data_IF_012410945853
#
_entry.id   IF_012410945853
#
_cell.length_a   1.000
_cell.length_b   1.000
_cell.length_c   1.000
_cell.angle_alpha   90.00
_cell.angle_beta   90.00
_cell.angle_gamma   90.00
#
_symmetry.space_group_name_H-M   'P 1'
#
loop_
_entity.id
_entity.type
_entity.pdbx_description
1 polymer ?
#
# COMPACT_ATOMS: atom_id res chain seq x y z
N UNK A 1 -5.32 22.67 9.90
CA UNK A 1 -4.24 22.42 9.40
C UNK A 1 -3.81 21.51 8.29
N UNK A 2 -4.60 20.09 8.06
CA UNK A 2 -4.72 18.89 7.14
C UNK A 2 -5.24 19.82 6.00
N UNK A 3 -6.32 20.62 5.68
CA UNK A 3 -7.19 21.29 4.76
C UNK A 3 -5.72 21.54 3.73
N UNK A 4 -5.20 22.53 4.16
CA UNK A 4 -3.67 23.27 3.71
C UNK A 4 -2.79 22.30 3.42
N UNK A 5 -2.87 21.16 3.89
CA UNK A 5 -1.46 20.15 3.87
C UNK A 5 -2.44 19.32 2.29
N UNK A 6 -3.47 19.24 2.10
CA UNK A 6 -3.91 18.74 1.06
C UNK A 6 -3.97 19.64 0.17
N UNK A 7 -4.48 20.77 0.07
CA UNK A 7 -4.51 22.02 -1.11
C UNK A 7 -2.93 21.48 -1.39
N UNK A 8 -2.13 21.76 -0.75
CA UNK A 8 -0.76 21.71 -1.01
C UNK A 8 -0.29 20.42 -1.93
N UNK A 9 -0.49 19.21 -1.39
CA UNK A 9 -0.16 18.12 -1.61
C UNK A 9 -0.85 18.03 -3.76
N UNK A 10 -2.06 18.09 -3.65
CA UNK A 10 -2.69 18.08 -4.69
C UNK A 10 -2.09 18.90 -5.81
N UNK A 11 -1.73 20.28 -5.31
CA UNK A 11 -1.56 21.60 -6.11
C UNK A 11 0.05 21.59 -6.46
N UNK A 12 0.76 20.08 -5.81
CA UNK A 12 1.90 19.76 -6.04
C UNK A 12 3.16 20.95 -5.83
N UNK A 13 3.00 21.32 -4.27
CA UNK A 13 3.71 22.27 -3.50
C UNK A 13 3.98 22.07 -2.25
N UNK A 14 4.39 20.61 -2.38
CA UNK A 14 4.71 20.09 -0.80
C UNK A 14 5.38 20.56 -0.12
N UNK A 15 5.37 21.15 1.19
CA UNK A 15 6.35 21.38 2.08
C UNK A 15 7.01 20.57 3.02
N UNK A 16 8.60 20.06 2.49
CA UNK A 16 9.22 19.15 2.87
C UNK A 16 10.74 19.94 3.36
N UNK A 17 11.20 19.52 4.53
CA UNK A 17 12.98 19.36 4.46
C UNK A 17 13.50 19.05 3.24
N UNK A 18 14.40 19.92 2.82
CA UNK A 18 15.04 18.79 1.60
C UNK A 18 16.23 17.22 2.43
N UNK A 19 16.18 17.37 3.71
CA UNK A 19 16.75 15.86 3.76
C UNK A 19 15.63 15.07 3.43
N UNK A 20 14.57 15.10 2.94
CA UNK A 20 12.95 14.21 3.49
C UNK A 20 12.96 13.68 1.62
N UNK A 21 13.70 14.64 0.88
CA UNK A 21 13.18 14.29 -0.71
C UNK A 21 14.89 13.41 -1.46
N UNK A 22 15.43 12.92 -1.90
CA UNK A 22 16.18 12.66 -2.84
C UNK A 22 16.58 13.29 -3.96
N UNK A 23 15.40 13.84 -4.64
CA UNK A 23 15.59 15.04 -5.62
C UNK A 23 14.71 16.22 -5.39
N UNK A 24 14.50 17.19 -4.83
CA UNK A 24 14.21 18.26 -4.52
C UNK A 24 13.77 19.41 -6.05
N UNK A 25 15.09 19.08 -6.57
CA UNK A 25 15.22 20.34 -7.97
C UNK A 25 12.97 19.54 -8.21
N UNK A 26 13.25 18.38 -8.73
CA UNK A 26 11.81 18.05 -9.43
C UNK A 26 10.21 18.69 -8.80
N UNK A 27 10.66 19.34 -7.99
CA UNK A 27 9.18 19.88 -6.90
C UNK A 27 9.68 21.40 -7.30
N UNK A 28 10.45 22.55 -8.18
CA UNK A 28 10.58 22.94 -9.11
C UNK A 28 9.62 24.27 -9.70
N UNK A 29 8.38 24.99 -9.73
CA UNK A 29 7.60 25.31 -10.09
C UNK A 29 7.91 25.54 -12.00
N UNK A 30 8.78 25.79 -11.98
CA UNK A 30 9.10 26.05 -13.78
C UNK A 30 9.26 24.58 -14.52
N UNK A 31 9.26 23.22 -13.52
CA UNK A 31 9.25 22.26 -14.02
C UNK A 31 7.51 21.41 -14.14
N UNK A 32 7.07 21.83 -13.42
CA UNK A 32 5.17 21.30 -13.43
C UNK A 32 4.58 21.25 -14.60
N UNK A 33 4.44 22.08 -15.18
CA UNK A 33 3.62 21.33 -16.15
C UNK A 33 3.72 20.09 -16.95
N UNK A 34 4.68 19.38 -16.91
CA UNK A 34 4.64 18.31 -17.47
C UNK A 34 4.99 17.25 -16.32
N UNK A 35 4.42 16.92 -15.75
CA UNK A 35 4.12 16.12 -14.47
C UNK A 35 3.13 15.92 -14.13
N UNK A 36 3.27 14.74 -13.55
CA UNK A 36 1.70 14.18 -12.76
C UNK A 36 2.20 14.27 -11.24
N UNK A 37 1.39 14.54 -9.73
CA UNK A 37 1.82 14.28 -9.04
C UNK A 37 1.14 13.55 -8.19
N UNK A 38 1.88 12.03 -7.60
CA UNK A 38 1.40 10.91 -6.96
C UNK A 38 1.63 11.32 -5.76
N UNK A 39 0.32 10.91 -5.38
CA UNK A 39 0.54 11.05 -3.56
C UNK A 39 -0.12 9.90 -2.85
N UNK A 40 0.74 9.63 -1.91
CA UNK A 40 0.61 8.57 -1.20
C UNK A 40 0.15 8.24 0.29
N UNK A 41 -1.44 8.54 0.44
CA UNK A 41 -1.67 7.84 1.75
C UNK A 41 -2.27 6.95 1.95
N UNK A 42 -1.92 6.67 3.47
CA UNK A 42 -1.64 5.14 4.47
C UNK A 42 -3.39 5.07 4.95
N UNK A 43 -3.97 5.99 5.41
CA UNK A 43 -5.49 5.98 6.06
C UNK A 43 -6.52 5.78 4.81
N UNK A 44 -7.27 5.01 4.77
CA UNK A 44 -8.07 4.56 3.52
C UNK A 44 -9.17 5.69 4.11
N UNK A 45 -9.51 6.15 5.49
CA UNK A 45 -10.46 6.59 5.86
C UNK A 45 -10.56 8.28 5.55
N UNK A 46 -9.40 8.96 5.02
CA UNK A 46 -9.14 10.33 4.86
C UNK A 46 -9.65 9.94 2.96
N UNK A 47 -10.15 8.70 2.60
CA UNK A 47 -10.77 8.88 1.01
C UNK A 47 -11.88 9.72 0.92
N UNK A 48 -13.10 9.12 1.59
CA UNK A 48 -14.13 9.97 1.35
C UNK A 48 -14.10 11.49 1.17
N UNK A 49 -13.45 11.86 2.40
CA UNK A 49 -13.03 13.87 2.82
C UNK A 49 -12.28 14.27 1.98
N UNK A 50 -11.26 13.35 1.02
CA UNK A 50 -10.43 13.91 -0.11
C UNK A 50 -11.47 14.11 -1.52
N UNK A 51 -12.27 12.68 -1.77
CA UNK A 51 -13.39 12.86 -2.64
C UNK A 51 -14.16 13.89 -2.59
N UNK A 52 -14.29 14.45 -1.53
CA UNK A 52 -15.57 16.03 -1.71
C UNK A 52 -15.06 17.07 -2.65
N UNK A 53 -13.08 16.82 -2.27
CA UNK A 53 -12.91 18.55 -2.32
C UNK A 53 -11.82 18.41 -3.48
N UNK A 54 -11.64 17.24 -4.19
CA UNK A 54 -10.41 17.13 -4.72
C UNK A 54 -10.73 15.76 -6.04
N UNK A 55 -10.86 16.62 -7.49
CA UNK A 55 -10.58 15.23 -8.47
C UNK A 55 -9.14 14.97 -8.60
N UNK A 56 -9.60 13.13 -8.81
CA UNK A 56 -8.23 12.49 -8.76
C UNK A 56 -8.98 11.26 -9.03
N UNK A 57 -7.86 10.14 -9.88
CA UNK A 57 -8.04 8.71 -9.89
C UNK A 57 -6.97 8.41 -8.72
N UNK A 58 -7.58 6.91 -8.27
CA UNK A 58 -7.23 6.23 -6.85
C UNK A 58 -6.34 4.40 -7.27
N UNK A 59 -5.21 4.63 -7.33
CA UNK A 59 -4.69 3.12 -6.77
C UNK A 59 -4.85 2.91 -5.46
N UNK A 60 -5.64 1.76 -5.06
CA UNK A 60 -5.43 1.25 -4.12
C UNK A 60 -5.40 0.04 -3.89
N UNK A 61 -4.68 -0.24 -3.09
CA UNK A 61 -3.83 -1.30 -2.69
C UNK A 61 -4.62 -1.93 -1.52
N UNK A 62 -4.75 -3.21 -1.68
CA UNK A 62 -5.46 -4.23 -0.65
C UNK A 62 -3.65 -5.05 -0.01
N UNK A 63 -4.16 -5.56 1.12
CA UNK A 63 -2.67 -6.41 1.73
C UNK A 63 -3.99 -8.16 2.30
N UNK A 64 -3.30 -9.10 2.52
CA UNK A 64 -3.70 -10.17 3.18
C UNK A 64 -4.09 -9.11 4.88
N UNK A 65 -5.35 -9.49 5.02
CA UNK A 65 -5.38 -9.03 6.31
C UNK A 65 -4.99 -9.33 7.49
N UNK A 66 -4.17 -10.34 7.86
CA UNK A 66 -3.15 -11.43 8.87
C UNK A 66 -2.23 -10.41 8.53
N UNK A 67 -1.66 -10.12 7.34
CA UNK A 67 -0.45 -9.30 7.66
C UNK A 67 -0.42 -8.00 7.62
N UNK A 68 -1.85 -7.26 7.49
CA UNK A 68 -2.03 -6.03 8.19
C UNK A 68 -1.82 -6.15 9.70
N UNK A 69 -2.85 -7.08 10.61
CA UNK A 69 -2.92 -6.65 11.57
C UNK A 69 -1.73 -7.35 12.57
N UNK A 70 -0.65 -8.12 12.01
CA UNK A 70 0.46 -7.73 12.32
C UNK A 70 1.73 -7.05 12.14
N UNK A 71 1.32 -7.11 11.32
CA UNK A 71 1.94 -5.53 10.93
C UNK A 71 2.16 -3.88 11.78
N UNK A 72 0.53 -3.98 12.52
CA UNK A 72 0.12 -3.33 12.89
C UNK A 72 0.23 -3.34 14.77
N UNK A 73 0.25 -4.60 14.85
CA UNK A 73 0.80 -4.95 16.34
C UNK A 73 2.15 -4.79 16.46
N UNK A 74 2.69 -5.30 15.46
CA UNK A 74 4.51 -5.11 15.59
C UNK A 74 5.04 -3.74 15.79
N UNK A 75 4.29 -2.56 15.25
CA UNK A 75 4.46 -1.25 15.27
C UNK A 75 3.85 -0.54 16.49
N UNK A 76 3.24 -1.47 17.42
CA UNK A 76 2.19 -1.12 18.57
C UNK A 76 1.04 -0.50 18.51
N UNK A 77 0.44 -0.35 17.10
CA UNK A 77 -0.83 0.60 16.55
C UNK A 77 -2.17 -0.13 17.03
N UNK A 78 -2.16 -1.72 17.15
CA UNK A 78 -2.82 -2.51 17.75
C UNK A 78 -2.06 -3.53 19.15
N UNK A 79 -2.61 -3.69 20.11
CA UNK A 79 -2.78 -4.62 20.99
C UNK A 79 -2.15 -6.21 20.50
N UNK A 80 -1.49 -6.21 20.95
CA UNK A 80 -1.17 -7.99 20.50
C UNK A 80 -2.61 -9.30 20.53
N UNK A 81 -2.86 -10.06 20.00
CA UNK A 81 -3.80 -11.12 20.30
C UNK A 81 -5.25 -10.57 20.37
N UNK A 82 -5.24 -9.59 20.03
CA UNK A 82 -7.03 -8.60 19.81
C UNK A 82 -7.36 -9.34 18.09
N UNK A 83 -7.09 -10.28 17.44
CA UNK A 83 -7.88 -11.08 16.93
C UNK A 83 -9.26 -10.00 16.49
N UNK A 84 -9.87 -10.10 17.21
CA UNK A 84 -11.75 -9.91 16.85
C UNK A 84 -11.44 -8.43 16.72
N UNK A 85 -10.47 -7.30 17.24
CA UNK A 85 -10.34 -5.71 17.12
C UNK A 85 -10.00 -6.04 16.41
N UNK A 86 -8.71 -6.29 15.27
CA UNK A 86 -7.77 -6.32 14.14
C UNK A 86 -9.10 -6.70 13.39
N UNK A 87 -9.67 -7.40 13.03
CA UNK A 87 -10.77 -7.77 11.97
C UNK A 87 -11.87 -6.44 12.23
N UNK A 88 -12.71 -6.15 12.56
CA UNK A 88 -13.52 -5.12 13.41
C UNK A 88 -13.12 -3.75 12.73
N UNK A 89 -11.75 -3.80 13.13
CA UNK A 89 -10.79 -2.33 12.14
C UNK A 89 -10.71 -2.69 10.93
N UNK A 90 -10.17 -3.68 10.22
CA UNK A 90 -10.00 -3.52 8.81
C UNK A 90 -11.14 -3.97 8.21
N UNK A 91 -12.64 -4.48 8.70
CA UNK A 91 -13.46 -4.08 7.84
C UNK A 91 -14.82 -3.04 7.99
N UNK A 92 -14.21 -2.55 8.77
CA UNK A 92 -14.90 -0.58 8.88
C UNK A 92 -14.06 -0.06 7.73
N UNK A 93 -12.61 0.06 7.73
CA UNK A 93 -11.56 0.60 6.77
C UNK A 93 -12.21 0.24 5.53
N UNK A 94 -12.00 -1.42 5.01
CA UNK A 94 -12.43 -1.55 3.82
C UNK A 94 -13.93 -1.31 3.47
N UNK A 95 -14.94 -1.50 4.20
CA UNK A 95 -16.26 -0.56 3.83
C UNK A 95 -16.50 0.42 3.43
N UNK A 96 -15.34 1.43 4.07
CA UNK A 96 -16.11 2.52 3.70
C UNK A 96 -14.85 3.23 2.89
N UNK A 97 -13.43 2.38 2.26
CA UNK A 97 -12.90 2.70 1.57
C UNK A 97 -13.48 1.91 0.38
N UNK A 98 -14.32 0.66 -0.13
CA UNK A 98 -15.09 0.14 -1.18
C UNK A 98 -16.12 1.33 -1.59
N UNK A 99 -17.07 1.59 -0.61
CA UNK A 99 -18.65 2.84 -0.71
C UNK A 99 -17.75 3.94 -1.70
N UNK A 100 -16.10 4.13 -1.36
CA UNK A 100 -15.63 6.14 -1.95
C UNK A 100 -15.31 5.42 -3.52
N UNK A 101 -14.69 4.33 -3.51
CA UNK A 101 -14.13 3.57 -4.73
C UNK A 101 -14.90 3.74 -5.96
N UNK A 102 -16.36 3.11 -5.58
CA UNK A 102 -17.37 3.03 -6.59
C UNK A 102 -17.83 4.12 -7.20
N UNK A 103 -17.30 5.32 -6.27
CA UNK A 103 -17.52 6.99 -6.70
C UNK A 103 -16.76 7.45 -7.62
N UNK A 104 -15.47 7.14 -7.63
CA UNK A 104 -13.91 7.35 -8.26
C UNK A 104 -13.79 6.45 -9.27
N UNK A 105 -12.62 7.04 -10.23
CA UNK A 105 -11.93 6.68 -10.87
C UNK A 105 -11.08 5.99 -10.24
N UNK A 106 -11.22 4.59 -10.29
CA UNK A 106 -10.20 3.43 -9.41
C UNK A 106 -9.77 2.26 -9.83
N UNK A 107 -8.64 1.96 -9.01
CA UNK A 107 -8.26 0.58 -9.95
C UNK A 107 -7.72 0.00 -8.27
N UNK A 108 -8.07 -1.30 -7.66
CA UNK A 108 -8.01 -2.42 -6.83
C UNK A 108 -6.60 -3.35 -7.07
N UNK A 109 -6.04 -2.99 -6.51
CA UNK A 109 -4.44 -4.32 -6.86
C UNK A 109 -4.01 -4.84 -5.91
N UNK A 110 -4.04 -6.39 -5.48
CA UNK A 110 -3.39 -7.10 -4.39
C UNK A 110 -1.98 -6.66 -4.41
N UNK A 111 -1.69 -6.87 -2.63
CA UNK A 111 -0.12 -6.23 -2.65
C UNK A 111 0.93 -8.00 -2.91
N UNK A 112 0.19 -8.74 -2.71
CA UNK A 112 0.96 -10.02 -3.23
C UNK A 112 0.99 -10.37 -4.19
N UNK A 113 0.14 -9.92 -5.43
CA UNK A 113 0.34 -9.86 -6.65
C UNK A 113 1.78 -9.22 -7.32
N UNK A 114 1.85 -8.13 -6.90
CA UNK A 114 2.74 -7.57 -6.92
C UNK A 114 4.26 -7.98 -6.82
N UNK A 115 3.50 -8.33 -5.60
CA UNK A 115 5.16 -9.55 -5.05
C UNK A 115 5.47 -10.48 -6.23
N UNK A 116 4.48 -10.91 -6.33
CA UNK A 116 4.68 -12.21 -6.93
C UNK A 116 5.27 -11.82 -8.59
N UNK A 117 4.29 -10.99 -9.15
CA UNK A 117 4.94 -10.52 -10.80
C UNK A 117 4.64 -8.70 -11.08
N UNK A 118 5.72 -8.49 -10.23
CA UNK A 118 6.03 -7.20 -10.46
C UNK A 118 6.30 -6.48 -11.64
N UNK A 119 7.00 -7.00 -12.90
CA UNK A 119 6.84 -6.18 -13.96
C UNK A 119 5.44 -6.08 -15.04
N UNK A 120 4.40 -7.40 -14.40
CA UNK A 120 3.16 -7.58 -15.25
C UNK A 120 2.42 -6.29 -14.56
N UNK A 121 2.34 -6.35 -13.29
CA UNK A 121 1.22 -5.55 -12.30
C UNK A 121 1.51 -3.99 -12.60
N UNK A 122 2.99 -3.47 -12.45
CA UNK A 122 3.73 -2.02 -12.66
C UNK A 122 3.22 -1.59 -13.68
N UNK A 123 3.40 -2.49 -15.21
CA UNK A 123 3.03 -2.56 -16.55
C UNK A 123 1.52 -2.19 -16.63
N UNK A 124 0.74 -2.73 -15.90
CA UNK A 124 -0.32 -2.50 -15.80
C UNK A 124 -1.03 -1.17 -15.47
N UNK A 125 -0.27 -0.98 -13.79
CA UNK A 125 -0.57 0.27 -13.07
C UNK A 125 -0.41 1.59 -13.98
N UNK A 126 1.43 1.43 -14.83
CA UNK A 126 1.65 2.44 -15.49
C UNK A 126 1.09 2.84 -16.45
N UNK A 127 -0.02 1.76 -17.42
CA UNK A 127 -0.92 1.66 -18.42
C UNK A 127 -1.81 2.75 -17.49
N UNK A 128 -2.70 2.40 -16.81
CA UNK A 128 -3.91 2.66 -16.24
C UNK A 128 -3.48 4.44 -15.89
N UNK A 129 -2.42 4.41 -15.06
CA UNK A 129 -2.34 6.17 -15.17
C UNK A 129 -1.71 6.71 -16.22
N UNK A 130 -2.04 6.18 -17.09
CA UNK A 130 -1.08 6.76 -18.26
C UNK A 130 0.35 7.39 -18.25
N UNK A 131 0.69 6.58 -17.94
CA UNK A 131 2.55 6.87 -17.32
C UNK A 131 3.37 5.86 -18.53
N UNK A 132 4.52 6.63 -18.63
CA UNK A 132 5.71 5.59 -19.64
C UNK A 132 6.06 4.56 -19.44
N UNK A 133 6.09 3.35 -19.63
CA UNK A 133 6.41 2.56 -19.00
C UNK A 133 7.67 1.23 -20.21
N UNK A 134 8.77 2.47 -19.67
CA UNK A 134 10.18 1.56 -20.60
C UNK A 134 11.01 1.28 -19.81
N UNK A 135 12.25 0.46 -20.49
CA UNK A 135 13.25 -0.23 -20.01
C UNK A 135 14.23 0.43 -18.44
N UNK A 136 14.10 1.38 -18.87
CA UNK A 136 14.68 2.15 -17.28
C UNK A 136 13.78 1.98 -16.21
N UNK A 137 12.48 2.34 -16.41
CA UNK A 137 11.35 1.49 -15.41
C UNK A 137 11.41 0.44 -15.43
N UNK A 138 11.93 -0.51 -15.95
CA UNK A 138 11.76 -2.06 -15.81
C UNK A 138 12.98 -2.51 -14.65
N UNK A 139 14.11 -1.73 -15.46
CA UNK A 139 15.41 -1.63 -14.62
C UNK A 139 15.07 -1.66 -12.90
N UNK A 140 14.71 -0.25 -12.98
CA UNK A 140 14.52 0.04 -11.63
C UNK A 140 13.28 -0.72 -11.11
N UNK A 141 12.41 -1.04 -11.40
CA UNK A 141 11.35 -2.71 -10.67
C UNK A 141 12.25 -3.44 -10.16
N UNK A 142 12.80 -4.04 -11.22
CA UNK A 142 13.60 -5.48 -11.05
C UNK A 142 14.79 -4.97 -9.86
N UNK A 143 15.63 -3.72 -9.52
CA UNK A 143 17.01 -3.55 -9.22
C UNK A 143 16.19 -3.84 -7.52
N UNK A 144 14.82 -3.33 -7.17
CA UNK A 144 14.11 -2.60 -6.39
C UNK A 144 13.07 -3.64 -5.72
N UNK A 145 12.67 -4.74 -6.31
CA UNK A 145 11.93 -5.45 -5.82
C UNK A 145 12.38 -7.06 -5.97
N UNK A 146 13.72 -6.96 -6.38
CA UNK A 146 14.74 -8.59 -6.60
C UNK A 146 15.60 -8.21 -5.80
N UNK A 147 16.27 -7.46 -4.64
CA UNK A 147 17.14 -7.20 -4.00
C UNK A 147 17.40 -8.31 -3.19
N UNK A 148 18.35 -8.78 -3.53
CA UNK A 148 19.05 -10.24 -2.59
C UNK A 148 19.40 -9.48 -1.22
N UNK A 149 18.92 -10.50 -0.05
CA UNK A 149 19.53 -10.23 0.97
C UNK A 149 20.89 -9.86 1.71
N UNK A 150 21.79 -10.27 0.81
CA UNK A 150 23.12 -10.38 0.78
C UNK A 150 23.65 -9.13 0.73
N UNK A 151 23.15 -8.03 -0.25
CA UNK A 151 23.77 -6.97 -0.72
C UNK A 151 24.18 -6.05 0.33
N UNK A 152 24.45 -5.92 1.62
CA UNK A 152 24.32 -4.99 2.54
C UNK A 152 23.16 -4.51 2.56
N UNK A 153 22.01 -5.28 3.22
CA UNK A 153 21.10 -4.68 3.65
C UNK A 153 21.29 -4.89 5.14
N UNK A 154 21.32 -2.89 5.32
CA UNK A 154 20.97 -2.51 6.20
C UNK A 154 19.49 -2.50 6.82
N UNK A 155 18.70 -3.12 7.63
CA UNK A 155 17.59 -3.32 7.84
C UNK A 155 16.71 -1.72 8.43
N UNK A 156 16.95 -0.72 7.42
CA UNK A 156 16.06 0.54 7.92
C UNK A 156 14.81 0.13 7.34
N UNK A 157 14.15 0.49 8.54
CA UNK A 157 12.67 0.32 8.84
C UNK A 157 11.71 0.52 7.37
N UNK A 158 12.94 1.89 7.15
CA UNK A 158 11.87 2.79 5.68
C UNK A 158 12.56 2.22 4.69
N UNK A 159 13.70 1.56 4.30
CA UNK A 159 14.24 1.15 3.05
C UNK A 159 13.82 0.47 2.11
N UNK A 160 13.67 1.20 0.84
CA UNK A 160 13.11 0.62 -0.29
C UNK A 160 13.68 0.40 -1.35
N UNK A 161 14.65 -0.64 -0.52
CA UNK A 161 14.73 -2.08 -1.54
C UNK A 161 14.05 -3.27 -1.14
N UNK A 162 13.48 -3.91 -1.52
CA UNK A 162 12.83 -5.58 -0.34
C UNK A 162 12.67 -6.53 -1.79
N UNK A 163 13.15 -7.68 -0.98
CA UNK A 163 13.33 -8.90 -1.39
C UNK A 163 11.24 -9.25 -1.34
N UNK A 164 10.45 -8.35 -2.41
CA UNK A 164 9.38 -8.34 -2.13
C UNK A 164 8.83 -9.77 -2.51
N UNK A 165 9.42 -11.00 -2.82
CA UNK A 165 8.80 -12.28 -3.21
C UNK A 165 8.64 -13.06 -1.81
N UNK A 166 10.21 -12.87 -0.62
CA UNK A 166 10.29 -13.26 0.82
C UNK A 166 8.67 -12.09 1.16
N UNK A 167 8.37 -11.08 0.97
CA UNK A 167 7.72 -10.07 1.63
C UNK A 167 5.85 -10.36 1.53
N UNK A 168 5.73 -11.45 0.58
CA UNK A 168 4.43 -11.83 0.63
C UNK A 168 4.13 -12.67 1.52
N UNK A 169 4.75 -13.53 1.75
CA UNK A 169 4.21 -14.47 2.68
C UNK A 169 5.09 -14.44 4.07
N UNK A 170 5.63 -12.98 4.61
CA UNK A 170 6.30 -13.06 5.79
C UNK A 170 5.77 -13.18 7.14
N UNK A 171 4.71 -12.54 6.51
CA UNK A 171 3.45 -12.82 8.01
C UNK A 171 3.41 -14.44 8.51
N UNK A 172 3.32 -15.54 7.55
CA UNK A 172 3.16 -16.93 7.78
C UNK A 172 4.27 -17.17 8.89
N UNK A 173 5.79 -16.32 8.90
CA UNK A 173 6.63 -16.81 9.52
C UNK A 173 6.34 -16.43 11.10
N UNK A 174 5.65 -15.34 11.12
CA UNK A 174 5.92 -14.33 12.17
C UNK A 174 4.26 -14.87 12.97
N UNK A 175 3.73 -15.93 13.00
CA UNK A 175 2.49 -16.62 13.28
C UNK A 175 2.99 -17.98 13.92
N UNK A 176 1.63 -17.47 15.09
CA UNK A 176 1.69 -19.24 15.51
C UNK A 176 0.34 -19.46 14.79
N UNK A 177 0.88 -21.19 13.91
CA UNK A 177 -0.53 -21.24 13.62
C UNK A 177 -1.76 -21.01 14.11
N UNK A 178 -1.84 -21.35 15.59
CA UNK A 178 -3.35 -21.12 16.26
C UNK A 178 -3.46 -19.86 16.28
N UNK A 179 -2.64 -18.64 16.08
CA UNK A 179 -2.79 -17.36 16.10
C UNK A 179 -4.14 -17.11 14.40
N UNK A 180 -3.34 -17.73 13.26
CA UNK A 180 -3.68 -17.88 11.99
C UNK A 180 -4.41 -18.44 12.07
N UNK A 181 -5.06 -19.62 12.32
CA UNK A 181 -6.15 -20.81 12.26
C UNK A 181 -7.59 -19.80 13.02
N UNK A 182 -7.20 -19.03 14.44
CA UNK A 182 -8.23 -18.24 14.46
C UNK A 182 -8.72 -16.82 14.31
N UNK A 183 -7.17 -16.67 13.59
CA UNK A 183 -7.91 -15.23 12.86
C UNK A 183 -9.01 -15.32 11.81
N UNK A 184 -8.27 -16.31 10.98
CA UNK A 184 -8.64 -17.09 9.95
C UNK A 184 -10.33 -17.27 9.82
N UNK A 185 -10.75 -18.09 11.02
CA UNK A 185 -11.77 -18.18 11.31
C UNK A 185 -12.85 -17.09 11.89
N UNK A 186 -12.38 -16.34 12.68
CA UNK A 186 -12.75 -14.76 12.85
C UNK A 186 -12.93 -14.07 11.53
N UNK A 187 -11.98 -14.33 10.20
CA UNK A 187 -12.33 -13.11 9.21
C UNK A 187 -13.06 -14.24 8.57
N UNK A 188 -12.98 -14.94 8.40
CA UNK A 188 -14.08 -16.10 7.57
C UNK A 188 -15.93 -15.50 8.27
N UNK A 189 -15.96 -15.62 8.83
CA UNK A 189 -16.88 -14.91 9.88
C UNK A 189 -17.20 -13.63 9.81
N UNK A 190 -16.39 -12.38 9.04
CA UNK A 190 -16.96 -10.99 8.80
C UNK A 190 -17.86 -10.90 7.74
N UNK A 191 -18.16 -9.77 6.91
CA UNK A 191 -18.87 -9.71 6.02
C UNK A 191 -17.26 -9.16 4.74
N UNK A 192 -16.54 -9.32 4.87
CA UNK A 192 -15.32 -8.71 3.90
C UNK A 192 -15.28 -10.08 3.23
N UNK A 193 -15.05 -10.17 1.86
CA UNK A 193 -15.19 -10.85 1.00
C UNK A 193 -13.84 -11.65 -0.05
N UNK A 194 -12.54 -10.33 0.38
CA UNK A 194 -11.81 -10.55 0.07
C UNK A 194 -10.88 -11.97 0.95
N UNK A 195 -9.77 -12.53 0.22
CA UNK A 195 -8.79 -13.69 1.25
C UNK A 195 -9.81 -14.43 1.42
N UNK A 196 -10.81 -15.37 1.13
CA UNK A 196 -11.64 -15.92 1.24
C UNK A 196 -10.97 -17.94 0.88
N UNK A 197 -10.38 -17.28 -0.22
CA UNK A 197 -10.08 -19.07 -0.34
C UNK A 197 -9.14 -19.68 0.32
N UNK A 198 -9.15 -21.02 0.22
CA UNK A 198 -8.26 -21.67 1.20
C UNK A 198 -6.68 -21.50 1.18
N UNK A 199 -6.25 -20.78 -0.14
CA UNK A 199 -4.97 -20.69 -0.84
C UNK A 199 -4.13 -19.94 -0.44
N UNK A 200 -4.92 -18.96 0.62
CA UNK A 200 -4.36 -17.44 0.54
C UNK A 200 -3.82 -18.12 2.71
N UNK A 201 -4.40 -18.97 3.22
CA UNK A 201 -4.34 -19.24 4.60
C UNK A 201 -3.15 -19.99 4.58
N UNK A 202 -2.45 -20.61 6.05
CA UNK A 202 -1.97 -21.19 6.64
C UNK A 202 -2.55 -22.85 6.19
N UNK A 203 -1.66 -23.99 5.30
CA UNK A 203 -2.12 -25.17 5.31
C UNK A 203 -1.88 -25.77 6.90
#
# INVERSE_FOLDING_TARGET
MFQKAAANAFGGLPRFPLSVVQEPIQWMPFQSAQRRVVIKEVNPLALEWLSERFAFDVLYLTRHPMAIAQSFMRIGWWPKGKWQMAINRIEEIESRAAMTLERLPSRTVKYEDICEKPLLYFEEIFGWAGLQYDNTVKDFILRTSQANVTDGYRSDTYGTKRNSRHMKDAWKLDCSEEDAQEFERLYKASSLTTYRDPEYWLR
#
